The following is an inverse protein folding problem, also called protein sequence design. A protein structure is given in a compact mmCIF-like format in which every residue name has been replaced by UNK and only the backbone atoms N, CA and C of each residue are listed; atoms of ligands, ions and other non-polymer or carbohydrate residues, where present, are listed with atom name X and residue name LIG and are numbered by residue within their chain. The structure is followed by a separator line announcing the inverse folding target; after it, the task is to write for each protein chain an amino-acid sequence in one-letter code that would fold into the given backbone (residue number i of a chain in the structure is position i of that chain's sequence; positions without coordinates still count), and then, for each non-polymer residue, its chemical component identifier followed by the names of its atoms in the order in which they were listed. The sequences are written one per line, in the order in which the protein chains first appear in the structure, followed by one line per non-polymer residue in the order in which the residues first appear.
data_IF_226164909862
#
_entry.id   IF_226164909862
#
_cell.length_a   1.000
_cell.length_b   1.000
_cell.length_c   1.000
_cell.angle_alpha   90.00
_cell.angle_beta   90.00
_cell.angle_gamma   90.00
#
_symmetry.space_group_name_H-M   'P 1'
#
loop_
_entity.id
_entity.type
_entity.pdbx_description
1 polymer ?
#
# COMPACT_ATOMS: atom_id res chain seq x y z
N UNK A 1 -39.65 -78.28 -7.91
CA UNK A 1 -39.47 -76.95 -8.63
C UNK A 1 -39.74 -75.78 -7.43
N UNK A 2 -38.86 -75.36 -7.08
CA UNK A 2 -38.99 -74.13 -6.55
C UNK A 2 -38.15 -72.73 -7.06
N UNK A 3 -38.97 -71.81 -6.79
CA UNK A 3 -38.18 -70.50 -7.26
C UNK A 3 -37.59 -69.70 -5.71
N UNK A 4 -36.62 -69.00 -6.26
CA UNK A 4 -35.78 -68.32 -5.21
C UNK A 4 -36.50 -66.58 -5.12
N UNK A 5 -36.49 -66.34 -3.65
CA UNK A 5 -36.84 -65.25 -3.23
C UNK A 5 -36.64 -63.89 -4.05
N UNK A 6 -37.62 -63.31 -4.34
CA UNK A 6 -36.81 -61.62 -4.87
C UNK A 6 -36.11 -60.56 -4.30
N UNK A 7 -35.35 -60.07 -3.33
CA UNK A 7 -34.73 -59.64 -2.45
C UNK A 7 -35.41 -58.28 -2.32
N UNK A 8 -35.64 -57.74 -1.20
CA UNK A 8 -36.47 -56.72 -1.12
C UNK A 8 -35.60 -55.13 -0.99
N UNK A 9 -34.33 -55.21 -0.92
CA UNK A 9 -33.12 -54.49 -0.73
C UNK A 9 -32.78 -53.38 -1.87
N UNK A 10 -33.14 -53.59 -3.24
CA UNK A 10 -33.45 -52.70 -3.97
C UNK A 10 -34.51 -51.77 -4.84
N UNK A 11 -35.75 -51.65 -3.28
CA UNK A 11 -37.03 -51.22 -3.68
C UNK A 11 -36.80 -49.36 -2.46
N UNK A 12 -35.78 -49.83 -1.95
CA UNK A 12 -35.32 -48.47 -0.73
C UNK A 12 -34.43 -47.41 -1.14
N UNK A 13 -33.11 -48.33 -2.40
CA UNK A 13 -32.27 -47.31 -2.63
C UNK A 13 -32.49 -46.31 -3.60
N UNK A 14 -33.33 -46.43 -4.57
CA UNK A 14 -33.53 -46.00 -5.23
C UNK A 14 -34.40 -44.18 -4.86
N UNK A 15 -35.55 -44.19 -3.97
CA UNK A 15 -35.97 -42.86 -3.40
C UNK A 15 -34.46 -42.56 -2.16
N UNK A 16 -34.05 -43.06 -1.66
CA UNK A 16 -33.25 -42.50 -0.86
C UNK A 16 -31.96 -41.69 -2.18
N UNK A 17 -31.68 -41.94 -2.86
CA UNK A 17 -30.75 -41.47 -3.91
C UNK A 17 -31.57 -40.15 -4.43
N UNK A 18 -32.81 -40.52 -4.88
CA UNK A 18 -33.51 -39.24 -5.51
C UNK A 18 -33.92 -38.18 -4.20
N UNK A 19 -34.17 -38.52 -2.84
CA UNK A 19 -34.33 -37.61 -2.37
C UNK A 19 -32.61 -37.01 -1.80
N UNK A 20 -31.55 -37.65 -1.88
CA UNK A 20 -30.20 -36.91 -1.63
C UNK A 20 -30.42 -36.18 -2.98
N UNK A 21 -30.61 -36.35 -4.32
CA UNK A 21 -30.34 -35.90 -5.55
C UNK A 21 -31.28 -34.20 -5.39
N UNK A 22 -32.16 -34.35 -4.74
CA UNK A 22 -33.22 -33.24 -4.48
C UNK A 22 -32.80 -32.45 -3.43
N UNK A 23 -32.15 -32.48 -2.12
CA UNK A 23 -32.04 -32.25 -1.37
C UNK A 23 -30.46 -31.59 -1.81
N UNK A 24 -29.45 -31.76 -2.79
CA UNK A 24 -28.58 -31.60 -3.29
C UNK A 24 -28.45 -30.76 -3.89
N UNK A 25 -29.52 -30.45 -4.96
CA UNK A 25 -30.07 -29.79 -5.79
C UNK A 25 -30.93 -28.34 -5.27
N UNK A 26 -31.53 -28.55 -3.64
CA UNK A 26 -31.86 -27.39 -3.17
C UNK A 26 -31.33 -26.51 -2.31
N UNK A 27 -30.10 -27.63 -1.91
CA UNK A 27 -29.08 -26.84 -1.10
C UNK A 27 -27.71 -26.46 -2.12
N UNK A 28 -27.20 -27.04 -3.45
CA UNK A 28 -26.26 -26.12 -4.22
C UNK A 28 -26.51 -24.53 -4.59
N UNK A 29 -27.40 -23.97 -4.76
CA UNK A 29 -28.40 -22.80 -4.87
C UNK A 29 -27.40 -22.02 -3.12
N UNK A 30 -27.64 -22.30 -2.05
CA UNK A 30 -27.45 -22.21 -1.08
C UNK A 30 -26.24 -21.90 -0.94
N UNK A 31 -25.23 -23.10 -1.04
CA UNK A 31 -23.59 -23.28 -1.13
C UNK A 31 -23.49 -21.96 -1.89
N UNK A 32 -23.63 -22.05 -3.21
CA UNK A 32 -23.18 -20.75 -3.84
C UNK A 32 -23.46 -19.67 -3.34
N UNK A 33 -24.85 -19.37 -2.85
CA UNK A 33 -24.81 -17.53 -2.15
C UNK A 33 -23.48 -17.39 -0.78
N UNK A 34 -23.49 -18.80 -0.23
CA UNK A 34 -22.68 -18.58 0.94
C UNK A 34 -21.50 -18.44 0.32
N UNK A 35 -21.00 -18.92 -0.62
CA UNK A 35 -19.29 -18.59 -1.51
C UNK A 35 -19.44 -17.52 -1.97
N UNK A 36 -20.62 -16.55 -2.35
CA UNK A 36 -20.45 -15.70 -2.78
C UNK A 36 -20.38 -14.40 -2.16
N UNK A 37 -20.08 -14.51 -0.70
CA UNK A 37 -20.03 -13.63 0.18
C UNK A 37 -19.16 -12.88 0.09
N UNK A 38 -18.42 -12.28 -0.48
CA UNK A 38 -17.19 -11.70 -0.13
C UNK A 38 -16.43 -11.45 -2.14
N UNK A 39 -17.21 -11.29 -2.79
CA UNK A 39 -16.26 -11.33 -4.01
C UNK A 39 -15.28 -9.96 -4.56
N UNK A 40 -15.88 -8.82 -3.60
CA UNK A 40 -15.29 -7.82 -3.69
C UNK A 40 -13.93 -8.00 -2.70
N UNK A 41 -12.24 -7.49 -3.70
CA UNK A 41 -11.19 -7.17 -3.03
C UNK A 41 -11.08 -6.12 -1.72
N UNK A 42 -11.02 -7.00 -0.77
CA UNK A 42 -10.42 -6.43 0.70
C UNK A 42 -9.10 -5.39 0.18
N UNK A 43 -9.70 -4.00 0.22
CA UNK A 43 -8.31 -3.30 0.10
C UNK A 43 -7.84 -2.51 0.75
N UNK A 44 -6.96 -1.45 1.05
CA UNK A 44 -6.49 -0.69 1.92
C UNK A 44 -5.58 0.49 1.50
N UNK A 45 -5.56 1.55 2.15
CA UNK A 45 -4.37 2.72 1.51
C UNK A 45 -3.76 2.34 3.05
N UNK A 46 -2.65 3.10 2.72
CA UNK A 46 -1.04 2.64 4.28
C UNK A 46 -0.66 3.67 3.94
N UNK A 47 -0.04 4.39 4.96
CA UNK A 47 0.93 5.32 5.24
C UNK A 47 1.85 4.49 6.33
N UNK A 48 3.26 4.90 6.78
CA UNK A 48 3.82 4.27 7.72
C UNK A 48 4.40 5.99 8.75
N UNK A 49 3.49 6.10 9.70
CA UNK A 49 3.94 7.64 10.89
C UNK A 49 5.47 6.74 11.05
N UNK A 50 6.65 7.52 11.37
CA UNK A 50 8.05 7.60 12.49
C UNK A 50 8.02 8.26 13.69
N UNK A 51 8.84 7.79 14.35
CA UNK A 51 8.95 9.29 15.58
C UNK A 51 9.95 10.18 15.11
N UNK A 52 9.32 11.55 15.48
CA UNK A 52 9.50 12.70 15.11
C UNK A 52 11.33 12.50 16.21
N UNK A 53 12.48 12.89 15.49
CA UNK A 53 13.41 13.24 16.06
C UNK A 53 14.33 14.38 17.05
N UNK A 54 13.00 15.79 16.62
CA UNK A 54 12.96 16.66 17.00
C UNK A 54 12.57 16.34 18.65
N UNK A 55 13.59 17.15 19.39
CA UNK A 55 13.59 17.51 21.20
C UNK A 55 12.19 17.61 21.82
N UNK A 56 11.30 18.07 20.96
CA UNK A 56 10.00 18.71 21.73
C UNK A 56 8.64 18.76 20.41
N UNK A 57 8.56 17.39 20.30
CA UNK A 57 7.19 17.30 19.57
C UNK A 57 6.15 17.65 19.60
N UNK A 58 5.61 18.69 19.20
CA UNK A 58 4.37 18.99 19.80
C UNK A 58 3.41 19.13 18.24
N UNK A 59 2.27 19.10 18.12
CA UNK A 59 1.38 18.70 17.18
C UNK A 59 1.62 19.52 16.56
N UNK A 60 2.01 20.99 16.08
CA UNK A 60 2.01 21.58 15.31
C UNK A 60 4.10 22.01 15.06
N UNK A 61 4.96 21.19 15.52
CA UNK A 61 6.36 21.17 15.07
C UNK A 61 6.65 19.64 14.65
N UNK A 62 5.57 18.84 14.81
CA UNK A 62 6.02 17.42 13.95
C UNK A 62 5.37 16.98 12.52
N UNK A 63 5.90 18.03 11.65
CA UNK A 63 5.27 17.74 10.13
C UNK A 63 4.99 16.85 9.57
N UNK A 64 5.37 15.65 9.95
CA UNK A 64 4.90 14.38 9.32
C UNK A 64 4.14 13.60 9.82
N UNK A 65 3.54 13.50 11.06
CA UNK A 65 2.28 13.77 11.82
C UNK A 65 1.14 14.74 11.04
N UNK A 66 1.62 15.87 11.01
CA UNK A 66 0.50 17.25 10.23
C UNK A 66 0.22 16.12 9.28
N UNK A 67 1.66 16.20 8.51
CA UNK A 67 1.19 15.36 6.99
C UNK A 67 0.11 14.06 6.98
N UNK A 68 0.58 13.42 7.37
CA UNK A 68 -0.04 11.78 8.05
C UNK A 68 -1.61 12.16 8.08
N UNK A 69 -2.05 13.44 9.08
CA UNK A 69 -3.12 14.03 9.32
C UNK A 69 -3.59 14.58 8.27
N UNK A 70 -3.13 15.13 7.21
CA UNK A 70 -3.64 15.42 6.48
C UNK A 70 -3.99 14.83 5.55
N UNK A 71 -3.11 13.30 5.09
CA UNK A 71 -3.05 12.48 3.96
C UNK A 71 -4.50 11.44 4.43
N UNK A 72 -4.99 10.99 5.93
CA UNK A 72 -5.75 10.90 6.46
C UNK A 72 -7.31 11.87 5.83
N UNK A 73 -7.36 13.39 6.11
CA UNK A 73 -8.43 13.79 5.40
C UNK A 73 -8.71 13.63 4.42
N UNK A 74 -8.06 13.78 3.03
CA UNK A 74 -7.79 13.62 1.91
C UNK A 74 -8.12 12.31 1.23
N UNK A 75 -7.85 11.30 1.89
CA UNK A 75 -8.30 9.98 2.00
C UNK A 75 -10.20 9.65 2.09
N UNK A 76 -10.56 10.33 3.41
CA UNK A 76 -11.53 9.63 4.15
C UNK A 76 -12.81 10.95 4.22
N UNK A 77 -12.33 12.12 4.04
CA UNK A 77 -13.26 13.34 4.44
C UNK A 77 -13.29 14.14 3.31
N UNK A 78 -12.40 14.74 2.70
CA UNK A 78 -12.06 15.57 1.50
C UNK A 78 -13.33 15.43 0.57
N UNK A 79 -14.06 16.25 0.41
CA UNK A 79 -15.27 16.23 -0.71
C UNK A 79 -14.68 16.39 -2.25
N UNK A 80 -13.07 16.33 -2.39
CA UNK A 80 -12.31 16.46 -3.90
C UNK A 80 -11.82 14.64 -4.01
N UNK A 81 -11.39 14.39 -3.05
CA UNK A 81 -10.23 13.35 -2.83
C UNK A 81 -10.53 12.15 -2.18
N UNK A 82 -11.78 12.10 -1.27
CA UNK A 82 -12.10 10.91 -0.41
C UNK A 82 -12.17 9.90 -1.58
N UNK A 83 -11.66 8.62 -0.70
CA UNK A 83 -12.90 7.18 -1.44
C UNK A 83 -14.28 7.59 -1.00
N UNK A 84 -14.66 7.00 -1.97
CA UNK A 84 -15.95 6.62 -2.29
C UNK A 84 -16.60 5.34 -1.85
N UNK A 85 -15.62 4.36 -1.75
CA UNK A 85 -15.15 3.02 -1.78
C UNK A 85 -15.10 2.66 0.47
N UNK A 86 -15.38 2.09 0.82
CA UNK A 86 -15.25 1.48 2.57
C UNK A 86 -13.90 0.71 2.48
N UNK A 87 -12.66 1.75 1.71
CA UNK A 87 -11.74 1.15 1.94
C UNK A 87 -10.90 2.34 3.30
N UNK A 88 -10.79 1.55 4.06
CA UNK A 88 -9.95 1.75 5.21
C UNK A 88 -8.37 2.55 4.91
N UNK A 89 -8.02 3.54 5.58
CA UNK A 89 -6.69 4.04 5.73
C UNK A 89 -6.01 3.86 6.96
N UNK A 90 -4.91 2.96 6.64
CA UNK A 90 -3.98 2.32 7.71
C UNK A 90 -2.82 3.19 7.75
N UNK A 91 -2.42 3.16 9.17
CA UNK A 91 -1.30 4.27 9.87
C UNK A 91 -0.14 2.88 10.37
N UNK A 92 0.60 2.58 9.99
CA UNK A 92 1.79 1.71 10.55
C UNK A 92 3.07 2.50 11.40
N UNK A 93 2.70 2.20 12.64
CA UNK A 93 2.98 2.91 13.94
C UNK A 93 4.27 1.98 14.42
N UNK A 94 5.38 2.42 15.03
CA UNK A 94 5.80 1.50 16.30
C UNK A 94 5.65 1.85 17.52
N UNK A 95 6.25 0.88 18.25
CA UNK A 95 5.76 1.18 20.36
C UNK A 95 6.15 2.67 20.39
N UNK A 96 6.95 3.52 19.94
CA UNK A 96 8.03 4.48 20.04
C UNK A 96 6.78 5.95 19.74
N UNK A 97 6.00 5.92 18.90
CA UNK A 97 5.01 7.09 18.69
C UNK A 97 4.19 6.99 19.58
N UNK A 98 3.98 8.46 20.41
CA UNK A 98 3.42 8.57 21.65
C UNK A 98 1.50 7.87 21.42
N UNK A 99 1.22 7.40 22.77
CA UNK A 99 -0.20 7.01 22.26
C UNK A 99 -1.19 8.41 21.90
N UNK A 100 -0.97 9.51 22.52
CA UNK A 100 -1.80 10.30 22.15
C UNK A 100 -1.63 10.88 20.55
N UNK A 101 -0.97 10.48 19.71
CA UNK A 101 -0.81 11.15 17.99
C UNK A 101 -1.82 9.57 17.80
N UNK A 102 -1.38 8.14 18.46
CA UNK A 102 -2.29 7.06 17.90
C UNK A 102 -3.66 7.66 18.39
N UNK A 103 -4.29 8.01 19.20
CA UNK A 103 -5.72 8.09 19.10
C UNK A 103 -6.25 9.36 18.96
N UNK A 104 -5.19 10.34 18.60
CA UNK A 104 -5.80 11.32 17.93
C UNK A 104 -6.05 11.10 16.31
N UNK A 105 -5.54 10.39 15.49
CA UNK A 105 -5.58 9.89 14.05
C UNK A 105 -6.59 8.31 13.91
N UNK A 106 -7.08 8.29 14.77
CA UNK A 106 -8.19 6.94 15.41
C UNK A 106 -9.48 7.70 15.24
N UNK A 107 -9.40 8.46 16.18
CA UNK A 107 -10.55 10.12 16.13
C UNK A 107 -11.03 10.77 14.32
N UNK A 108 -10.09 10.97 13.99
CA UNK A 108 -10.00 10.86 12.55
C UNK A 108 -10.10 10.41 11.56
N UNK A 109 -10.83 9.11 12.07
CA UNK A 109 -11.22 8.03 11.54
C UNK A 109 -10.02 6.93 10.68
N UNK A 110 -8.49 7.33 11.23
CA UNK A 110 -8.00 6.43 10.76
C UNK A 110 -7.85 5.24 11.34
N UNK A 111 -7.50 4.11 11.05
CA UNK A 111 -6.70 2.56 11.78
C UNK A 111 -5.00 2.62 11.81
N UNK A 112 -4.96 2.51 12.90
CA UNK A 112 -3.86 2.10 13.43
C UNK A 112 -3.51 0.68 13.52
N UNK A 113 -2.05 0.71 12.49
CA UNK A 113 -1.52 -1.00 12.93
C UNK A 113 0.05 -1.06 13.25
N UNK A 114 -0.23 -1.71 14.78
CA UNK A 114 1.10 -1.53 15.61
C UNK A 114 1.73 -2.40 14.41
N UNK A 115 2.98 -2.18 14.81
CA UNK A 115 3.98 -2.75 13.74
C UNK A 115 5.09 -2.78 14.98
N UNK A 116 6.28 -3.74 14.47
CA UNK A 116 7.68 -4.33 14.94
C UNK A 116 8.76 -3.70 14.34
N UNK A 117 9.50 -2.54 14.96
CA UNK A 117 11.05 -2.82 14.36
C UNK A 117 11.26 -3.83 13.30
N UNK A 118 12.10 -3.70 12.21
CA UNK A 118 12.53 -4.71 12.09
C UNK A 118 14.00 -5.64 12.53
N UNK A 119 14.09 -6.39 13.60
CA UNK A 119 15.39 -6.62 13.68
C UNK A 119 16.48 -6.95 12.82
N UNK A 120 17.58 -6.15 12.61
CA UNK A 120 17.99 -6.59 11.24
C UNK A 120 20.15 -6.57 12.16
N UNK A 121 20.06 -7.12 12.58
CA UNK A 121 21.42 -7.82 13.52
C UNK A 121 22.36 -7.29 12.67
N UNK A 122 22.79 -7.43 11.32
CA UNK A 122 24.45 -7.04 10.38
C UNK A 122 23.67 -5.59 10.02
N UNK A 123 22.43 -4.75 10.37
CA UNK A 123 22.49 -3.35 9.85
C UNK A 123 23.94 -2.73 10.61
N UNK A 124 24.82 -2.43 9.92
CA UNK A 124 26.48 -1.96 10.55
C UNK A 124 25.65 -0.69 11.64
N UNK A 125 26.34 -0.52 13.02
CA UNK A 125 26.07 1.35 13.41
C UNK A 125 26.33 2.11 12.38
N UNK A 126 25.43 2.98 12.58
CA UNK A 126 25.16 4.06 11.46
C UNK A 126 24.14 4.25 10.32
N UNK A 127 23.94 3.00 10.33
CA UNK A 127 22.51 2.90 9.53
C UNK A 127 21.00 2.91 10.14
N UNK A 128 20.89 3.97 10.96
CA UNK A 128 19.69 3.68 12.13
C UNK A 128 18.29 4.02 11.51
N UNK A 129 18.58 4.80 10.35
CA UNK A 129 18.00 5.21 9.43
C UNK A 129 16.80 4.36 8.25
N UNK A 130 18.15 3.39 8.35
CA UNK A 130 17.52 1.85 7.18
C UNK A 130 16.44 1.24 8.56
N UNK A 131 16.66 0.94 9.79
CA UNK A 131 15.63 0.74 10.14
C UNK A 131 14.30 0.92 10.62
N UNK A 132 14.02 2.21 10.52
CA UNK A 132 12.86 3.29 9.99
C UNK A 132 11.92 3.05 9.10
N UNK A 133 13.17 2.95 7.97
CA UNK A 133 12.32 3.34 6.28
C UNK A 133 11.77 1.35 5.95
N UNK A 134 12.74 0.54 6.39
CA UNK A 134 12.12 -1.15 6.28
C UNK A 134 11.08 -1.10 6.49
N UNK A 135 10.44 -0.49 7.83
CA UNK A 135 9.28 -0.96 8.45
C UNK A 135 8.43 -0.58 7.53
N UNK A 136 8.72 -0.21 6.66
CA UNK A 136 7.60 -0.64 5.08
C UNK A 136 7.06 -2.07 4.82
N UNK A 137 8.28 -2.62 5.00
CA UNK A 137 8.00 -4.12 4.68
C UNK A 137 7.13 -4.92 5.58
N UNK A 138 6.90 -4.38 6.56
CA UNK A 138 5.98 -4.69 7.39
C UNK A 138 4.37 -5.08 6.63
N UNK A 139 4.21 -3.86 5.82
CA UNK A 139 2.78 -4.01 4.86
C UNK A 139 2.90 -5.26 4.28
N UNK A 140 3.78 -6.27 3.90
CA UNK A 140 3.52 -8.07 3.70
C UNK A 140 2.48 -9.00 4.23
N UNK A 141 2.63 -8.61 5.85
CA UNK A 141 2.20 -9.14 6.31
C UNK A 141 0.56 -9.00 7.22
N UNK A 142 0.35 -8.13 6.42
CA UNK A 142 -1.12 -7.37 6.41
C UNK A 142 -2.12 -8.28 5.80
N UNK A 143 -2.52 -9.96 6.02
CA UNK A 143 -3.15 -10.69 5.22
C UNK A 143 -4.51 -10.56 5.10
N UNK A 144 -4.89 -9.64 6.35
CA UNK A 144 -6.19 -9.24 5.76
C UNK A 144 -7.26 -8.22 4.83
N UNK A 145 -6.52 -8.45 3.95
CA UNK A 145 -6.21 -7.29 2.75
C UNK A 145 -5.51 -7.95 1.62
N UNK A 146 -6.32 -7.66 0.87
CA UNK A 146 -5.46 -8.78 -0.92
C UNK A 146 -4.86 -7.52 -1.92
N UNK A 147 -5.21 -6.57 -1.36
CA UNK A 147 -4.51 -5.59 -2.23
C UNK A 147 -4.23 -4.35 -1.26
N UNK A 148 -2.99 -3.32 -0.99
CA UNK A 148 -2.69 -1.98 -0.67
C UNK A 148 -2.24 -0.99 -1.59
N UNK A 149 -3.05 -0.08 -1.29
CA UNK A 149 -2.01 0.69 -1.82
C UNK A 149 -0.99 2.02 -0.61
N UNK A 150 0.26 2.10 -0.53
CA UNK A 150 1.15 2.72 0.18
C UNK A 150 1.41 3.95 -0.78
N UNK A 151 1.15 4.71 0.38
CA UNK A 151 1.64 6.08 0.20
C UNK A 151 2.57 6.85 1.39
N UNK A 152 3.72 7.46 0.49
CA UNK A 152 4.42 8.08 2.32
C UNK A 152 3.70 9.20 2.88
N UNK A 153 4.11 9.53 3.85
CA UNK A 153 3.52 10.53 4.49
C UNK A 153 3.09 12.20 3.75
N UNK A 154 4.74 12.33 2.84
CA UNK A 154 4.35 13.53 2.11
C UNK A 154 3.84 13.42 0.70
N UNK A 155 3.09 12.81 0.22
CA UNK A 155 2.09 12.73 -0.48
C UNK A 155 0.93 13.34 -0.69
N UNK A 156 0.31 14.37 -1.36
CA UNK A 156 -0.77 15.14 -1.58
C UNK A 156 -1.46 14.62 -2.93
N UNK A 157 -3.01 14.78 -2.47
CA UNK A 157 -3.80 14.22 -3.34
C UNK A 157 -4.66 15.50 -4.07
N UNK A 158 -5.13 15.28 -5.34
CA UNK A 158 -5.79 16.26 -6.06
C UNK A 158 -7.04 15.67 -6.47
N UNK A 159 -7.14 14.46 -6.75
CA UNK A 159 -8.22 13.62 -6.88
C UNK A 159 -8.39 12.23 -6.09
N UNK A 160 -9.58 11.66 -6.29
CA UNK A 160 -9.50 10.03 -6.06
C UNK A 160 -8.90 9.24 -6.05
N UNK A 161 -8.04 8.68 -5.43
CA UNK A 161 -7.30 7.64 -5.68
C UNK A 161 -8.30 5.74 -5.98
N UNK A 162 -9.11 5.66 -5.64
CA UNK A 162 -10.18 4.25 -6.05
C UNK A 162 -10.05 3.97 -7.16
N UNK A 163 -9.72 4.47 -7.89
CA UNK A 163 -9.46 4.21 -9.40
C UNK A 163 -8.32 3.13 -9.58
N UNK A 164 -6.88 3.38 -8.80
CA UNK A 164 -5.72 2.91 -8.94
C UNK A 164 -5.76 1.17 -8.96
N UNK A 165 -6.62 0.70 -7.73
CA UNK A 165 -6.97 -0.54 -7.71
C UNK A 165 -7.54 -1.75 -9.00
N UNK A 166 -8.03 -0.44 -9.69
CA UNK A 166 -8.36 -1.32 -11.41
C UNK A 166 -7.06 -0.71 -12.46
N UNK A 167 -5.97 -0.48 -11.53
CA UNK A 167 -5.12 -0.41 -12.83
C UNK A 167 -4.58 -1.60 -13.29
N UNK A 168 -4.30 -1.56 -14.81
CA UNK A 168 -3.92 -3.46 -15.14
C UNK A 168 -2.27 -3.59 -14.11
N UNK A 169 -1.46 -2.83 -13.69
CA UNK A 169 -0.15 -2.82 -12.91
C UNK A 169 -0.75 -2.90 -11.62
N UNK A 170 -2.10 -3.07 -10.84
CA UNK A 170 -2.26 -3.09 -10.01
C UNK A 170 -3.11 -4.36 -9.22
N UNK A 171 -2.90 -5.73 -10.61
CA UNK A 171 -3.53 -6.99 -10.95
C UNK A 171 -2.64 -7.68 -10.72
N UNK A 172 -3.14 -9.06 -9.62
CA UNK A 172 -1.93 -10.24 -9.78
C UNK A 172 -1.08 -10.66 -10.99
N UNK A 173 0.24 -10.90 -11.05
CA UNK A 173 1.32 -11.19 -11.87
C UNK A 173 1.81 -12.65 -11.37
N UNK A 174 1.80 -13.76 -12.44
CA UNK A 174 2.69 -14.82 -11.88
C UNK A 174 3.89 -14.41 -11.98
N UNK A 175 4.86 -14.91 -10.73
CA UNK A 175 5.95 -15.24 -10.89
C UNK A 175 7.16 -15.67 -12.08
N UNK A 176 7.55 -15.38 -12.99
CA UNK A 176 8.03 -15.72 -14.17
C UNK A 176 9.66 -16.21 -13.73
N UNK A 177 10.01 -17.37 -14.60
CA UNK A 177 11.29 -18.11 -14.64
C UNK A 177 12.51 -17.80 -15.71
N UNK A 178 12.43 -16.40 -15.90
CA UNK A 178 13.19 -15.68 -16.56
C UNK A 178 15.17 -15.71 -16.24
N UNK A 179 15.14 -15.60 -14.93
CA UNK A 179 16.67 -15.65 -14.28
C UNK A 179 16.46 -16.84 -13.21
N UNK A 180 18.15 -17.59 -13.12
CA UNK A 180 18.10 -18.39 -11.92
C UNK A 180 18.08 -17.20 -10.24
N UNK A 181 17.70 -17.92 -9.38
CA UNK A 181 17.78 -17.23 -8.09
C UNK A 181 19.09 -17.67 -7.35
N UNK A 182 20.01 -16.54 -6.85
CA UNK A 182 20.56 -17.07 -6.28
C UNK A 182 20.81 -17.43 -5.01
N UNK A 183 21.67 -18.34 -4.62
CA UNK A 183 21.50 -19.05 -3.61
C UNK A 183 21.52 -18.77 -2.45
N UNK A 184 21.80 -17.51 -1.76
CA UNK A 184 21.41 -16.60 -0.78
C UNK A 184 19.80 -16.04 -0.65
N UNK A 185 19.52 -16.00 -1.26
CA UNK A 185 17.88 -15.79 -1.74
C UNK A 185 16.79 -16.45 -1.18
N UNK A 186 16.05 -15.59 -0.90
CA UNK A 186 14.74 -16.50 -0.42
C UNK A 186 14.17 -17.03 -1.72
N UNK A 187 13.23 -18.48 -1.25
CA UNK A 187 12.33 -18.84 -2.22
C UNK A 187 11.10 -17.42 -2.83
N UNK A 188 11.15 -17.66 -3.74
CA UNK A 188 10.02 -16.29 -4.75
C UNK A 188 8.39 -17.09 -4.50
N UNK A 189 7.50 -16.59 -4.29
CA UNK A 189 5.83 -16.75 -4.14
C UNK A 189 5.83 -17.23 -5.55
N UNK A 190 4.32 -17.96 -6.01
CA UNK A 190 4.25 -18.12 -7.40
C UNK A 190 3.06 -17.16 -7.61
N UNK A 191 2.61 -15.66 -6.93
CA UNK A 191 2.65 -14.75 -7.73
C UNK A 191 2.28 -13.79 -6.76
N UNK A 192 2.36 -12.47 -6.77
CA UNK A 192 2.11 -11.43 -6.54
C UNK A 192 1.88 -10.02 -7.40
N UNK A 193 1.34 -8.84 -6.47
CA UNK A 193 1.19 -7.82 -7.22
C UNK A 193 2.07 -6.75 -6.75
N UNK A 194 2.89 -5.74 -7.32
CA UNK A 194 3.96 -4.94 -7.04
C UNK A 194 4.33 -3.82 -8.44
N UNK A 195 2.80 -3.30 -8.02
CA UNK A 195 2.62 -1.86 -9.15
C UNK A 195 3.71 -0.21 -8.95
N UNK A 196 4.10 0.60 -9.47
CA UNK A 196 4.41 1.52 -9.15
C UNK A 196 5.06 2.44 -9.84
N UNK A 197 5.25 3.66 -9.55
CA UNK A 197 5.96 4.72 -11.12
C UNK A 197 7.32 4.81 -10.82
N UNK A 198 7.41 4.87 -11.92
CA UNK A 198 9.44 5.26 -12.30
C UNK A 198 9.43 6.52 -11.74
N UNK A 199 10.99 6.62 -10.76
CA UNK A 199 11.45 7.94 -10.49
C UNK A 199 11.65 8.99 -11.83
N UNK A 200 11.44 9.98 -11.01
CA UNK A 200 11.72 11.37 -11.45
C UNK A 200 12.89 11.79 -11.21
N UNK A 201 14.03 12.00 -11.91
CA UNK A 201 15.15 12.17 -11.20
C UNK A 201 15.57 13.77 -11.31
N UNK A 202 14.92 14.90 -12.45
CA UNK A 202 15.34 15.97 -12.50
C UNK A 202 13.72 16.63 -12.26
N UNK A 203 14.14 18.32 -11.56
CA UNK A 203 13.27 19.50 -11.63
C UNK A 203 12.20 19.85 -12.40
N UNK A 204 12.66 19.18 -14.00
CA UNK A 204 12.21 19.59 -15.16
C UNK A 204 11.94 18.69 -16.15
N UNK A 205 11.13 17.92 -16.56
CA UNK A 205 11.01 16.78 -16.81
C UNK A 205 9.76 16.67 -18.02
N UNK A 206 9.39 16.69 -19.21
CA UNK A 206 8.08 16.59 -20.07
C UNK A 206 6.93 16.26 -19.50
N UNK A 207 5.75 16.01 -20.03
CA UNK A 207 4.84 15.67 -19.37
C UNK A 207 3.88 14.39 -20.44
N UNK A 208 3.89 13.33 -20.10
CA UNK A 208 4.07 12.73 -18.87
C UNK A 208 6.49 12.62 -18.73
N UNK A 209 6.42 12.17 -17.76
CA UNK A 209 7.94 12.05 -17.29
C UNK A 209 8.88 10.70 -18.03
N UNK A 210 9.78 10.80 -18.71
CA UNK A 210 10.26 9.87 -19.12
C UNK A 210 10.28 8.31 -18.49
N UNK A 211 9.94 7.43 -18.94
CA UNK A 211 9.99 6.31 -18.28
C UNK A 211 11.55 5.49 -17.64
N UNK A 212 11.62 5.32 -16.53
CA UNK A 212 12.81 4.80 -16.57
C UNK A 212 12.81 3.08 -15.79
N UNK A 213 13.77 2.54 -15.95
CA UNK A 213 13.96 1.19 -15.20
C UNK A 213 14.01 0.74 -13.93
N UNK A 214 14.17 2.58 -13.24
CA UNK A 214 13.95 2.71 -11.60
C UNK A 214 12.87 2.94 -11.10
N UNK A 215 12.38 2.50 -9.63
CA UNK A 215 11.07 2.97 -9.59
C UNK A 215 11.48 3.98 -8.32
N UNK A 216 10.47 5.18 -7.67
CA UNK A 216 10.21 5.22 -6.33
C UNK A 216 9.44 4.74 -5.50
N UNK A 217 9.98 4.13 -4.33
CA UNK A 217 9.13 3.95 -3.24
C UNK A 217 8.10 4.41 -2.20
N UNK A 218 7.68 5.69 -2.99
CA UNK A 218 6.72 6.76 -2.13
C UNK A 218 5.26 6.48 -2.32
N UNK A 219 5.01 5.57 -3.39
CA UNK A 219 3.94 5.48 -3.82
C UNK A 219 4.06 3.60 -4.66
N UNK A 220 2.97 2.73 -4.21
CA UNK A 220 3.23 1.66 -4.43
C UNK A 220 2.21 0.85 -4.23
N UNK A 221 1.51 -0.22 -5.25
CA UNK A 221 0.54 -1.00 -4.85
C UNK A 221 0.86 -2.49 -5.04
N UNK A 222 0.51 -2.84 -3.89
CA UNK A 222 1.22 -4.29 -3.08
C UNK A 222 -0.07 -5.73 -2.99
N UNK A 223 0.42 -7.05 -3.01
CA UNK A 223 -0.48 -7.97 -2.09
C UNK A 223 0.16 -8.34 -1.05
N UNK A 224 -0.52 -8.51 -0.18
CA UNK A 224 0.34 -8.93 0.90
C UNK A 224 0.84 -10.56 1.29
N UNK A 225 1.85 -10.70 1.38
CA UNK A 225 2.76 -11.61 0.84
C UNK A 225 3.88 -12.36 2.19
N UNK A 226 3.56 -13.35 3.29
CA UNK A 226 4.29 -14.02 4.24
C UNK A 226 5.57 -14.04 3.28
N UNK A 227 5.81 -15.03 2.12
CA UNK A 227 6.56 -15.49 0.87
C UNK A 227 7.59 -14.35 0.38
N UNK A 228 7.14 -13.01 0.19
CA UNK A 228 7.54 -12.22 -0.54
C UNK A 228 8.08 -11.07 1.08
N UNK A 229 7.32 -11.07 1.49
CA UNK A 229 7.97 -10.54 3.18
C UNK A 229 9.12 -10.93 3.77
N UNK A 230 9.76 -12.63 3.67
CA UNK A 230 10.93 -13.65 3.83
C UNK A 230 11.92 -13.40 2.49
N UNK A 231 11.31 -12.89 1.71
CA UNK A 231 12.39 -12.97 0.40
C UNK A 231 13.14 -11.61 0.56
N UNK A 232 12.09 -10.55 0.60
CA UNK A 232 12.91 -9.12 1.15
C UNK A 232 14.24 -9.45 2.61
N UNK A 233 13.53 -10.34 3.54
CA UNK A 233 14.37 -10.29 4.44
C UNK A 233 15.49 -11.14 4.36
N UNK A 234 15.74 -11.61 3.08
CA UNK A 234 16.96 -12.70 2.50
C UNK A 234 17.80 -11.04 2.05
N UNK A 235 17.28 -10.57 1.49
CA UNK A 235 17.89 -9.89 0.69
C UNK A 235 18.71 -8.78 1.82
N UNK A 236 18.57 -9.11 2.69
CA UNK A 236 18.97 -8.12 3.53
C UNK A 236 20.86 -8.42 3.89
N UNK A 237 21.00 -9.33 3.61
CA UNK A 237 22.80 -9.50 3.70
C UNK A 237 23.61 -9.25 2.50
N UNK A 238 22.82 -8.82 1.65
CA UNK A 238 23.53 -8.92 0.49
C UNK A 238 23.14 -7.29 -0.09
N UNK A 239 24.01 -6.30 1.03
CA UNK A 239 23.99 -5.26 0.63
C UNK A 239 24.92 -4.67 0.07
N UNK A 240 25.81 -5.64 -0.46
CA UNK A 240 27.01 -5.60 -1.72
C UNK A 240 26.14 -5.38 -3.31
N UNK A 241 25.00 -6.13 -3.19
CA UNK A 241 24.64 -5.69 -4.22
C UNK A 241 23.11 -4.74 -5.24
N UNK A 242 23.55 -3.49 -4.38
CA UNK A 242 22.74 -2.58 -4.28
C UNK A 242 23.29 -1.52 -3.92
N UNK A 243 22.65 -0.13 -4.53
CA UNK A 243 23.38 0.75 -3.43
C UNK A 243 22.50 0.98 -2.58
N UNK A 244 22.91 1.38 -1.01
CA UNK A 244 21.95 1.78 0.08
C UNK A 244 21.74 3.08 0.81
N UNK A 245 21.85 3.91 -0.45
CA UNK A 245 21.28 5.74 0.06
C UNK A 245 19.97 5.72 0.31
N UNK A 246 19.01 5.18 -0.54
CA UNK A 246 17.51 4.93 -0.68
C UNK A 246 17.16 3.83 -0.09
N UNK A 247 17.88 2.82 0.99
CA UNK A 247 17.54 0.88 1.42
C UNK A 247 16.34 0.65 1.10
N UNK A 248 15.20 0.66 1.44
CA UNK A 248 13.95 0.46 0.93
C UNK A 248 13.61 0.20 -0.49
N UNK A 249 13.90 1.66 -1.30
CA UNK A 249 13.38 1.58 -2.14
C UNK A 249 14.70 0.89 -3.30
N UNK A 250 16.08 1.17 -3.11
CA UNK A 250 17.23 0.24 -3.85
C UNK A 250 16.83 -1.36 -3.43
N UNK A 251 16.26 -2.12 -2.12
CA UNK A 251 16.08 -3.30 -2.30
C UNK A 251 15.25 -3.54 -3.09
N UNK A 252 13.92 -3.00 -2.98
CA UNK A 252 12.50 -3.10 -3.49
C UNK A 252 12.93 -3.09 -5.10
N UNK A 253 13.69 -1.88 -5.64
CA UNK A 253 14.28 -1.95 -7.13
C UNK A 253 15.17 -3.44 -7.40
N UNK A 254 16.29 -3.91 -6.47
CA UNK A 254 16.98 -5.06 -6.58
C UNK A 254 15.75 -6.05 -7.00
N UNK A 255 15.22 -6.13 -6.11
CA UNK A 255 13.96 -7.64 -6.32
C UNK A 255 12.69 -7.52 -7.38
N UNK A 256 13.04 -6.37 -7.81
CA UNK A 256 11.41 -6.22 -8.50
C UNK A 256 12.12 -5.67 -10.26
N UNK A 257 13.36 -5.86 -10.33
CA UNK A 257 14.34 -5.33 -11.68
C UNK A 257 13.68 -6.39 -12.54
N UNK A 258 13.82 -5.27 -13.88
CA UNK A 258 13.51 -5.89 -14.80
C UNK A 258 14.11 -7.26 -15.47
N UNK A 259 15.00 -7.57 -15.42
CA UNK A 259 15.86 -8.60 -15.58
C UNK A 259 15.32 -10.02 -14.91
N UNK A 260 14.91 -9.62 -13.80
CA UNK A 260 14.71 -11.05 -12.82
C UNK A 260 13.26 -11.22 -12.58
N UNK A 261 12.86 -12.70 -11.69
CA UNK A 261 11.62 -13.25 -11.72
C UNK A 261 10.49 -12.50 -11.37
N UNK A 262 10.39 -11.18 -10.11
CA UNK A 262 9.09 -10.57 -10.43
C UNK A 262 9.26 -9.29 -10.75
N UNK A 263 9.62 -9.23 -12.11
CA UNK A 263 9.14 -7.35 -12.46
C UNK A 263 8.02 -6.81 -11.97
N UNK A 264 8.73 -5.33 -11.31
CA UNK A 264 7.74 -4.27 -11.13
C UNK A 264 6.64 -4.16 -12.65
N UNK A 265 5.45 -3.67 -12.19
CA UNK A 265 4.98 -3.42 -13.07
C UNK A 265 4.43 -1.41 -13.39
N UNK A 266 4.39 -0.53 -14.63
CA UNK A 266 4.34 0.57 -14.64
C UNK A 266 2.66 1.16 -14.46
N UNK A 267 2.61 1.78 -12.84
CA UNK A 267 1.08 1.97 -12.76
C UNK A 267 1.24 3.24 -13.99
N UNK A 268 -0.29 4.12 -14.02
CA UNK A 268 -0.60 5.08 -15.24
C UNK A 268 0.44 6.44 -14.29
N UNK A 269 0.84 7.32 -14.90
CA UNK A 269 1.50 8.14 -14.57
C UNK A 269 0.33 9.22 -14.33
N UNK A 270 -0.99 9.12 -14.45
CA UNK A 270 -1.87 10.00 -13.85
C UNK A 270 -2.26 9.65 -11.91
N UNK A 271 -1.87 8.44 -11.87
CA UNK A 271 -1.45 8.18 -10.37
C UNK A 271 -0.91 9.30 -9.49
N UNK A 272 0.42 8.69 -9.24
CA UNK A 272 1.66 10.00 -8.71
C UNK A 272 2.55 10.17 -9.65
N UNK A 273 3.14 11.04 -8.85
CA UNK A 273 4.62 11.65 -10.03
C UNK A 273 5.43 12.23 -8.54
N UNK A 274 6.68 12.15 -8.34
CA UNK A 274 7.39 12.37 -7.57
C UNK A 274 8.44 13.58 -7.94
N UNK A 275 8.72 14.77 -7.20
CA UNK A 275 9.18 15.88 -7.67
C UNK A 275 8.45 16.28 -8.68
N UNK A 276 6.98 17.26 -8.51
CA UNK A 276 6.07 17.06 -9.02
C UNK A 276 6.01 18.77 -9.74
N UNK A 277 5.52 19.25 -10.51
CA UNK A 277 5.50 20.40 -11.48
C UNK A 277 3.90 20.93 -11.21
N UNK A 278 3.48 22.16 -11.05
CA UNK A 278 2.37 22.71 -11.19
C UNK A 278 1.84 22.05 -12.74
N UNK A 279 2.38 22.18 -13.64
CA UNK A 279 1.62 21.77 -14.78
C UNK A 279 1.47 19.91 -14.60
N UNK A 280 1.87 19.10 -14.20
CA UNK A 280 1.82 17.86 -13.95
C UNK A 280 0.13 17.80 -13.34
N UNK A 281 -0.08 18.60 -12.09
CA UNK A 281 -1.44 18.89 -11.52
C UNK A 281 -2.43 19.35 -12.63
N UNK A 282 -1.98 20.24 -13.43
CA UNK A 282 -2.87 20.63 -14.79
C UNK A 282 -3.23 20.08 -15.65
N UNK A 283 -2.55 18.43 -15.95
CA UNK A 283 -2.52 17.51 -16.96
C UNK A 283 -3.32 16.65 -16.18
N UNK A 284 -3.53 16.75 -14.61
CA UNK A 284 -4.64 15.89 -13.99
C UNK A 284 -3.92 14.75 -13.28
N UNK A 285 -2.83 14.99 -12.81
CA UNK A 285 -2.83 13.79 -11.92
C UNK A 285 -3.01 14.03 -10.36
N UNK A 286 -3.26 12.60 -10.43
CA UNK A 286 -4.17 12.44 -8.95
C UNK A 286 -3.74 12.01 -7.38
N UNK A 287 -2.45 12.13 -7.52
CA UNK A 287 -1.44 12.72 -6.49
C UNK A 287 0.26 12.99 -6.82
N UNK A 288 0.72 13.82 -5.96
CA UNK A 288 2.09 14.28 -6.33
C UNK A 288 3.17 13.78 -4.72
N UNK A 289 4.33 13.03 -4.70
CA UNK A 289 5.19 13.07 -3.75
C UNK A 289 6.41 13.99 -3.72
N UNK A 290 6.03 14.85 -2.67
CA UNK A 290 7.33 15.68 -2.44
C UNK A 290 6.84 16.93 -1.22
N UNK A 291 7.54 17.37 -0.11
CA UNK A 291 7.12 18.06 0.96
C UNK A 291 7.10 19.65 0.50
N UNK A 292 5.74 19.41 0.20
CA UNK A 292 5.17 20.70 0.11
C UNK A 292 4.80 21.85 1.03
N UNK A 293 5.24 21.61 2.41
CA UNK A 293 5.28 22.51 3.47
C UNK A 293 6.64 23.40 3.12
N UNK A 294 7.53 22.75 2.58
CA UNK A 294 9.11 23.91 2.46
C UNK A 294 9.15 24.25 1.05
N UNK A 295 10.34 25.17 0.54
CA UNK A 295 10.11 25.51 -0.56
C UNK A 295 11.15 24.84 -1.57
N UNK A 296 11.88 23.69 -0.97
CA UNK A 296 12.85 22.58 -1.39
C UNK A 296 14.26 22.91 -0.85
N UNK A 297 15.07 22.87 -1.97
CA UNK A 297 16.47 23.27 -2.42
C UNK A 297 16.81 23.85 -3.71
N UNK A 298 17.96 24.37 -4.02
CA UNK A 298 17.71 24.65 -5.20
C UNK A 298 17.91 23.31 -6.60
N UNK A 299 18.15 22.66 -6.01
CA UNK A 299 18.20 21.66 -7.10
C UNK A 299 16.89 21.00 -7.19
N UNK A 300 16.17 20.90 -6.28
CA UNK A 300 14.67 20.47 -6.55
C UNK A 300 13.58 21.36 -5.71
N UNK A 301 13.59 22.26 -6.39
CA UNK A 301 12.89 23.79 -6.26
C UNK A 301 10.96 23.19 -5.82
N UNK A 302 10.52 24.13 -4.57
CA UNK A 302 8.85 23.13 -5.11
C UNK A 302 8.02 24.78 -5.42
N UNK A 303 7.36 24.60 -6.70
CA UNK A 303 6.72 25.79 -6.82
C UNK A 303 5.86 26.33 -5.84
N UNK A 304 5.12 27.74 -5.65
CA UNK A 304 4.99 28.30 -4.68
C UNK A 304 3.38 27.75 -4.46
N UNK A 305 2.71 27.97 -6.08
CA UNK A 305 1.06 26.97 -5.89
C UNK A 305 1.34 25.85 -5.33
N UNK A 306 1.90 24.91 -5.33
CA UNK A 306 1.65 23.93 -4.88
C UNK A 306 1.79 23.66 -3.53
N UNK A 307 3.01 24.77 -2.54
CA UNK A 307 2.77 24.79 -1.50
C UNK A 307 1.61 25.64 -0.99
N UNK A 308 0.81 26.72 -1.47
CA UNK A 308 0.05 26.99 -1.34
C UNK A 308 -1.52 26.44 -0.96
N UNK A 309 -1.46 25.15 -1.90
CA UNK A 309 -2.39 24.16 -1.68
C UNK A 309 -2.06 23.44 -0.66
N UNK A 310 -1.28 22.86 -0.11
CA UNK A 310 -0.77 22.41 1.13
C UNK A 310 -1.41 23.11 2.20
N UNK A 311 -1.02 24.55 2.29
CA UNK A 311 -1.37 24.59 3.36
C UNK A 311 -2.93 25.47 2.90
N UNK A 312 -3.57 25.73 2.32
CA UNK A 312 -5.38 25.92 2.15
C UNK A 312 -5.51 24.69 2.38
N UNK A 313 -4.83 23.46 2.81
CA UNK A 313 -5.33 21.67 2.57
C UNK A 313 -5.73 21.93 4.06
N UNK A 314 -4.91 21.94 4.94
CA UNK A 314 -3.79 22.14 6.02
C UNK A 314 -5.23 22.84 6.97
N UNK A 315 -5.36 24.22 6.48
CA UNK A 315 -5.78 24.79 7.71
C UNK A 315 -7.74 24.08 6.85
N UNK A 316 -8.33 23.92 5.87
CA UNK A 316 -9.20 23.14 5.65
C UNK A 316 -9.31 21.79 6.99
N UNK A 317 -8.63 20.99 7.14
CA UNK A 317 -8.37 20.20 7.87
C UNK A 317 -8.78 20.69 9.24
N UNK A 318 -7.92 21.54 9.64
CA UNK A 318 -7.91 21.70 11.04
C UNK A 318 -9.48 22.28 11.43
N UNK A 319 -10.38 23.00 10.68
CA UNK A 319 -11.58 23.53 10.75
C UNK A 319 -12.36 22.05 10.53
N UNK A 320 -12.27 21.38 9.41
CA UNK A 320 -13.15 20.19 9.64
C UNK A 320 -13.13 19.23 10.93
N UNK A 321 -11.67 19.20 11.62
CA UNK A 321 -11.64 18.33 13.03
C UNK A 321 -12.32 19.33 14.03
N UNK A 322 -12.68 20.40 14.05
CA UNK A 322 -13.19 21.30 14.93
C UNK A 322 -11.99 21.98 15.70
N UNK A 323 -10.58 22.27 15.47
CA UNK A 323 -9.60 23.06 16.20
C UNK A 323 -9.49 24.01 15.67
N UNK A 324 -9.83 24.51 14.14
CA UNK A 324 -9.50 25.73 13.88
C UNK A 324 -10.40 27.06 14.00
N UNK A 325 -11.71 26.78 14.76
CA UNK A 325 -12.41 28.06 15.46
C UNK A 325 -12.47 27.59 16.90
N UNK A 326 -11.89 29.01 17.45
CA UNK A 326 -11.98 29.11 18.83
C UNK A 326 -13.30 29.69 19.03
N UNK A 327 -14.00 28.08 19.49
CA UNK A 327 -14.88 28.41 20.48
C UNK A 327 -14.07 28.25 21.94
N UNK A 328 -14.06 29.43 22.37
CA UNK A 328 -14.39 29.79 23.77
C UNK A 328 -16.19 29.92 23.72
#
# INVERSE_FOLDING_TARGET
MGLPPRSLKVLYLFPLLAFILLCLRWFTPQLSNLVQKNTEPRLAYATLLLPDTSSNPSRNTDIYFLSTRILNYQLLHDKRTRTTRAIPFLVLVTSDIPPWKCDHLKREGATIVRVEKLNVDWIKPGHERWRNVMIKLRLFELLSYDRILFLDADTFLFKSLDGVFADPAAQTQETLQQASIEPDEGPLPESYVFGTTSEVTTASHPYPPVPMGYFNAGFFIMSPSLKLFRYYLSLFNNTDRFDTRYPEQNLLNYAHREDRNMPWRRLNYTWNINLPLLRDVEMGVASVHAKLWTKGNELQPIQQELQDTWRVKREEMEVWTGFGSGRM
#
